data_IF_412573439902
#
_entry.id   IF_412573439902
#
_cell.length_a   1.000
_cell.length_b   1.000
_cell.length_c   1.000
_cell.angle_alpha   90.00
_cell.angle_beta   90.00
_cell.angle_gamma   90.00
#
_symmetry.space_group_name_H-M   'P 1'
#
loop_
_entity.id
_entity.type
_entity.pdbx_description
1 polymer ?
#
# COMPACT_ATOMS: atom_id res chain seq x y z
N UNK A 1 13.02 -13.67 -7.37
CA UNK A 1 12.39 -14.62 -8.54
C UNK A 1 12.87 -15.54 -9.49
N UNK A 2 14.05 -15.58 -9.59
CA UNK A 2 15.08 -16.24 -10.37
C UNK A 2 15.13 -17.42 -9.17
N UNK A 3 15.05 -17.29 -7.84
CA UNK A 3 15.06 -18.59 -7.13
C UNK A 3 13.64 -19.42 -6.85
N UNK A 4 12.80 -18.72 -7.31
CA UNK A 4 11.18 -18.91 -7.12
C UNK A 4 10.48 -18.59 -5.50
N UNK A 5 10.93 -17.25 -5.15
CA UNK A 5 10.47 -16.88 -4.35
C UNK A 5 9.55 -15.60 -4.04
N UNK A 6 8.75 -15.55 -3.55
CA UNK A 6 8.13 -14.24 -4.35
C UNK A 6 8.54 -13.17 -2.82
N UNK A 7 9.42 -12.24 -3.08
CA UNK A 7 9.47 -11.06 -1.90
C UNK A 7 8.18 -10.21 -1.24
N UNK A 8 8.19 -9.94 -0.34
CA UNK A 8 7.49 -9.01 0.59
C UNK A 8 8.15 -8.23 1.48
N UNK A 9 7.40 -6.72 0.92
CA UNK A 9 8.26 -5.55 0.99
C UNK A 9 7.83 -4.98 2.30
N UNK A 10 8.23 -5.41 3.61
CA UNK A 10 8.00 -5.04 4.76
C UNK A 10 7.40 -3.38 5.01
N UNK A 11 6.48 -3.03 5.55
CA UNK A 11 5.99 -1.75 6.10
C UNK A 11 6.76 -0.47 4.69
N UNK A 12 6.39 -0.14 3.84
CA UNK A 12 6.87 0.23 2.73
C UNK A 12 6.49 1.84 2.61
N UNK A 13 5.65 1.95 3.35
CA UNK A 13 4.94 3.27 4.33
C UNK A 13 5.79 4.01 4.62
N UNK A 14 6.49 3.53 5.72
CA UNK A 14 7.63 3.99 6.27
C UNK A 14 9.01 4.15 5.62
N UNK A 15 9.09 4.01 4.28
CA UNK A 15 10.29 4.36 3.82
C UNK A 15 9.90 5.92 2.76
N UNK A 16 11.04 7.01 3.48
CA UNK A 16 10.70 8.52 3.02
C UNK A 16 10.73 8.60 1.27
N UNK A 17 11.13 7.62 0.67
CA UNK A 17 11.04 8.05 -0.95
C UNK A 17 9.98 7.51 -1.41
N UNK A 18 9.32 6.37 -0.64
CA UNK A 18 7.39 5.99 -0.61
C UNK A 18 6.62 6.81 -0.16
N UNK A 19 6.96 7.57 0.97
CA UNK A 19 6.26 8.69 1.53
C UNK A 19 5.80 10.26 0.54
N UNK A 20 7.51 10.53 -0.42
CA UNK A 20 7.44 11.24 -1.37
C UNK A 20 6.67 10.65 -2.88
N UNK A 21 6.78 9.45 -3.19
CA UNK A 21 6.48 9.28 -4.26
C UNK A 21 5.68 7.37 -4.34
N UNK A 22 4.41 7.52 -3.83
CA UNK A 22 4.05 5.85 -3.57
C UNK A 22 4.36 5.00 -5.24
N UNK A 23 4.32 5.64 -5.99
CA UNK A 23 4.38 5.12 -7.68
C UNK A 23 5.82 4.01 -7.80
N UNK A 24 6.17 4.73 -7.46
CA UNK A 24 7.21 4.10 -7.22
C UNK A 24 7.30 2.14 -6.97
N UNK A 25 6.60 1.66 -6.47
CA UNK A 25 5.96 0.71 -5.53
C UNK A 25 5.50 -0.33 -6.84
N UNK A 26 4.73 0.54 -7.73
CA UNK A 26 4.28 -0.24 -8.83
C UNK A 26 5.36 -1.15 -9.60
N UNK A 27 6.07 -1.08 -10.01
CA UNK A 27 7.44 -1.59 -10.33
C UNK A 27 7.61 -2.90 -9.67
N UNK A 28 7.69 -2.85 -8.82
CA UNK A 28 7.37 -4.21 -7.80
C UNK A 28 6.35 -4.90 -7.88
N UNK A 29 4.90 -4.23 -7.93
CA UNK A 29 3.91 -5.25 -7.61
C UNK A 29 3.64 -5.40 -9.14
N UNK A 30 4.03 -4.98 -10.44
CA UNK A 30 4.41 -5.66 -11.40
C UNK A 30 4.98 -6.97 -11.80
N UNK A 31 6.23 -6.93 -10.95
CA UNK A 31 7.26 -8.26 -11.14
C UNK A 31 6.61 -9.23 -9.78
N UNK A 32 5.19 -8.97 -9.03
CA UNK A 32 5.01 -9.57 -8.16
C UNK A 32 5.32 -10.08 -7.00
N UNK A 33 5.53 -8.66 -5.98
CA UNK A 33 6.06 -8.51 -5.11
C UNK A 33 5.19 -8.27 -4.20
N UNK A 34 4.69 -8.50 -2.58
CA UNK A 34 3.72 -8.06 -1.88
C UNK A 34 4.09 -7.05 -1.04
N UNK A 35 2.97 -6.06 -0.71
CA UNK A 35 2.96 -5.09 0.16
C UNK A 35 3.00 -5.32 1.67
N UNK A 36 3.58 -5.42 2.59
CA UNK A 36 3.07 -5.57 3.70
C UNK A 36 3.06 -4.08 4.92
N UNK A 37 1.77 -3.55 5.38
CA UNK A 37 1.43 -2.64 6.02
C UNK A 37 1.75 -3.01 7.30
N UNK A 38 1.97 -2.00 8.48
CA UNK A 38 2.17 -1.72 9.60
C UNK A 38 0.58 -1.66 10.28
N UNK A 39 0.00 -2.44 10.64
CA UNK A 39 -1.16 -1.74 11.98
C UNK A 39 -1.05 -0.48 12.95
N UNK A 40 -0.24 -0.46 13.30
CA UNK A 40 0.46 0.96 13.71
C UNK A 40 0.53 2.07 12.78
N UNK A 41 0.63 2.14 11.50
CA UNK A 41 1.03 3.00 10.42
C UNK A 41 -0.71 3.64 10.24
N UNK A 42 -1.66 2.73 10.30
CA UNK A 42 -3.08 3.25 10.32
C UNK A 42 -3.59 4.19 10.95
N UNK A 43 -2.98 3.66 12.94
CA UNK A 43 -3.64 3.76 13.43
C UNK A 43 -2.89 5.58 14.49
N UNK A 44 -1.64 5.77 13.33
CA UNK A 44 -0.96 6.96 13.06
C UNK A 44 0.46 6.95 14.26
N UNK A 45 0.62 5.93 14.64
CA UNK A 45 1.70 5.39 15.94
C UNK A 45 3.25 5.38 15.27
N UNK A 46 3.33 5.68 13.82
CA UNK A 46 4.33 5.68 13.15
C UNK A 46 4.45 7.03 12.22
N UNK A 47 4.07 7.95 12.72
CA UNK A 47 3.55 9.54 12.24
C UNK A 47 2.70 9.76 11.02
N UNK A 48 2.57 11.04 10.77
CA UNK A 48 1.49 11.45 10.41
C UNK A 48 1.64 11.00 8.84
N UNK A 49 2.91 11.25 8.45
CA UNK A 49 3.43 10.64 6.91
C UNK A 49 3.38 9.21 6.67
N UNK A 50 3.81 8.48 7.27
CA UNK A 50 3.17 7.20 7.30
C UNK A 50 1.66 6.67 7.57
N UNK A 51 1.04 7.41 8.23
CA UNK A 51 -0.22 7.22 8.07
C UNK A 51 -0.98 7.68 6.54
N UNK A 52 -1.10 8.22 6.63
CA UNK A 52 -1.22 9.33 4.96
C UNK A 52 -0.92 8.41 3.93
N UNK A 53 0.51 8.00 3.84
CA UNK A 53 0.83 6.92 2.87
C UNK A 53 0.07 5.54 3.13
N UNK A 54 -0.06 4.78 4.09
CA UNK A 54 -0.79 4.08 4.45
C UNK A 54 -2.15 3.28 3.83
N UNK A 55 -2.72 4.84 4.13
CA UNK A 55 -4.33 4.90 3.63
C UNK A 55 -4.25 5.07 2.07
N UNK A 56 -3.04 6.04 1.76
CA UNK A 56 -2.79 5.85 0.61
C UNK A 56 -3.08 4.81 -0.66
N UNK A 57 -1.64 4.17 0.37
CA UNK A 57 -1.87 2.42 -0.35
C UNK A 57 -3.08 1.98 -0.21
N UNK A 58 -3.42 2.01 0.36
CA UNK A 58 -4.86 0.93 0.64
C UNK A 58 -5.96 1.60 0.03
N UNK A 59 -6.21 2.81 -0.19
CA UNK A 59 -7.42 3.38 -1.34
C UNK A 59 -6.40 2.93 -2.73
N UNK A 60 -5.41 2.79 -2.73
CA UNK A 60 -4.94 2.45 -4.15
C UNK A 60 -5.04 0.74 -4.79
N UNK A 61 -5.68 0.07 -3.39
CA UNK A 61 -5.65 -1.53 -3.35
C UNK A 61 -3.68 -1.94 -3.93
N UNK A 62 -2.91 -1.24 -3.35
CA UNK A 62 -1.86 -1.84 -3.30
C UNK A 62 -0.94 -2.21 -2.00
N UNK A 63 -1.98 -2.55 -1.17
CA UNK A 63 -1.62 -3.44 0.12
C UNK A 63 -2.08 -4.84 0.27
N UNK A 64 -1.31 -5.65 0.32
CA UNK A 64 -1.19 -7.39 0.14
C UNK A 64 -1.61 -7.49 1.56
N UNK A 65 -0.72 -7.06 2.61
CA UNK A 65 -0.77 -8.16 3.57
C UNK A 65 -1.07 -6.60 5.08
N UNK A 66 -1.83 -6.92 6.10
CA UNK A 66 -1.46 -6.30 7.25
C UNK A 66 -1.04 -7.20 8.19
N UNK A 67 -0.14 -6.52 8.88
CA UNK A 67 0.93 -7.32 10.44
C UNK A 67 1.06 -5.83 11.23
N UNK A 68 1.33 -6.75 12.00
CA UNK A 68 1.24 -5.74 13.32
C UNK A 68 3.19 -5.46 13.56
N UNK A 69 3.72 -6.04 12.85
CA UNK A 69 5.21 -6.25 13.22
C UNK A 69 6.19 -5.36 14.95
N UNK A 70 5.28 -6.32 15.55
CA UNK A 70 5.41 -6.42 17.14
C UNK A 70 6.53 -7.25 17.28
N UNK A 71 7.55 -6.37 18.04
CA UNK A 71 8.91 -6.77 18.60
C UNK A 71 8.95 -6.81 20.20
N UNK A 72 7.52 -6.43 20.87
CA UNK A 72 7.62 -6.66 22.48
C UNK A 72 6.34 -6.23 22.59
N UNK A 73 5.63 -6.36 24.43
CA UNK A 73 4.72 -6.66 24.73
C UNK A 73 4.17 -5.05 25.70
N UNK A 74 5.83 -4.23 25.22
CA UNK A 74 5.53 -2.90 25.77
C UNK A 74 4.80 -1.58 24.45
N UNK A 75 6.07 -0.93 24.23
CA UNK A 75 5.55 0.29 22.99
C UNK A 75 5.12 0.05 22.03
N UNK A 76 5.02 -1.61 21.71
CA UNK A 76 4.57 -1.72 20.27
C UNK A 76 3.40 -3.24 20.44
N UNK A 77 2.43 -3.11 21.15
CA UNK A 77 1.69 -3.92 21.07
C UNK A 77 0.93 -4.38 20.09
N UNK A 78 0.43 -5.44 19.71
CA UNK A 78 -0.45 -6.20 19.30
C UNK A 78 -1.98 -4.90 18.92
N UNK A 79 -1.77 -3.97 18.31
CA UNK A 79 -3.05 -3.24 18.08
C UNK A 79 -3.68 -4.00 16.82
N UNK A 80 -4.36 -4.83 17.05
CA UNK A 80 -4.58 -5.62 15.98
C UNK A 80 -6.39 -5.24 15.74
N UNK A 81 -7.15 -5.32 16.47
CA UNK A 81 -8.67 -4.87 16.59
C UNK A 81 -8.95 -3.40 15.88
N UNK A 82 -8.33 -2.46 16.68
CA UNK A 82 -8.21 -1.19 16.52
C UNK A 82 -8.36 -1.04 15.03
N UNK A 83 -7.10 -1.17 14.73
CA UNK A 83 -6.04 -1.12 12.94
C UNK A 83 -7.23 -1.81 12.18
N UNK A 84 -7.80 -2.94 12.61
CA UNK A 84 -8.89 -3.77 11.60
C UNK A 84 -10.09 -3.37 11.30
N UNK A 85 -10.48 -2.22 12.50
CA UNK A 85 -11.65 -2.06 12.22
C UNK A 85 -10.97 0.07 11.49
N UNK A 86 -9.87 0.28 11.59
CA UNK A 86 -9.64 1.49 11.17
C UNK A 86 -9.63 1.26 9.78
N UNK A 87 -8.89 -0.05 9.12
CA UNK A 87 -8.83 -0.39 7.89
C UNK A 87 -10.30 -0.85 7.04
N UNK A 88 -11.59 -0.96 7.53
CA UNK A 88 -12.69 -1.05 7.63
C UNK A 88 -13.19 0.35 7.56
N UNK A 89 -13.25 1.11 8.02
CA UNK A 89 -13.86 2.24 7.85
C UNK A 89 -12.64 3.05 6.78
N UNK A 90 -11.60 2.76 6.44
CA UNK A 90 -11.05 3.70 5.27
C UNK A 90 -11.26 2.87 4.11
N UNK A 91 -11.92 1.78 3.98
CA UNK A 91 -11.72 0.96 2.87
C UNK A 91 -13.28 -0.08 2.93
N UNK A 92 -13.52 -1.35 2.88
CA UNK A 92 -14.43 -1.65 3.27
C UNK A 92 -14.61 -2.74 4.51
N UNK A 93 -15.33 -3.51 5.19
CA UNK A 93 -15.14 -4.87 6.52
C UNK A 93 -14.42 -6.05 4.97
N UNK A 94 -14.50 -6.13 4.24
CA UNK A 94 -14.71 -7.34 3.08
C UNK A 94 -12.82 -7.11 2.81
N UNK A 95 -12.07 -5.58 2.70
CA UNK A 95 -11.12 -5.67 2.42
C UNK A 95 -9.75 -5.55 3.24
N UNK A 96 -10.86 -5.27 4.92
CA UNK A 96 -10.29 -5.69 6.11
C UNK A 96 -9.85 -6.93 6.23
N UNK A 97 -11.04 -7.64 6.28
CA UNK A 97 -10.88 -9.48 6.14
C UNK A 97 -9.87 -9.89 5.43
N UNK A 98 -9.83 -9.46 4.24
CA UNK A 98 -8.99 -9.97 3.17
C UNK A 98 -7.44 -9.62 3.19
N UNK A 99 -7.31 -8.68 3.94
CA UNK A 99 -5.60 -8.05 4.59
C UNK A 99 -5.16 -8.41 5.65
N UNK A 100 -6.12 -8.85 6.70
CA UNK A 100 -6.17 -9.23 7.91
C UNK A 100 -6.19 -10.89 8.22
N UNK A 101 -6.96 -11.21 7.39
CA UNK A 101 -6.90 -13.26 7.57
C UNK A 101 -6.37 -13.76 6.10
N UNK A 102 -7.51 -13.30 5.12
CA UNK A 102 -7.25 -14.24 3.96
C UNK A 102 -6.27 -14.24 3.29
N UNK A 103 -5.36 -13.38 3.15
CA UNK A 103 -4.02 -12.94 2.50
C UNK A 103 -2.89 -13.46 3.37
N UNK A 104 -2.53 -13.38 4.73
CA UNK A 104 -1.98 -13.89 5.53
C UNK A 104 -1.76 -15.64 5.27
N UNK A 105 -3.06 -16.01 6.02
CA UNK A 105 -3.68 -17.36 5.49
C UNK A 105 -3.09 -17.96 4.27
N UNK A 106 -3.22 -17.67 3.31
CA UNK A 106 -2.84 -18.20 2.09
C UNK A 106 -1.61 -18.07 1.93
N UNK A 107 -0.63 -16.70 2.85
CA UNK A 107 0.52 -16.75 2.19
C UNK A 107 1.69 -17.70 3.02
N UNK A 108 1.06 -18.19 4.44
CA UNK A 108 1.74 -19.21 5.41
C UNK A 108 1.74 -20.86 5.10
N UNK A 109 0.12 -20.86 4.54
CA UNK A 109 -0.29 -21.65 3.87
C UNK A 109 0.79 -21.96 2.08
N UNK A 110 1.66 -21.23 2.44
CA UNK A 110 2.51 -21.28 0.29
C UNK A 110 1.15 -21.29 -0.61
N UNK A 111 0.20 -20.78 -0.64
CA UNK A 111 -0.81 -21.13 -1.74
C UNK A 111 -0.51 -19.69 -3.00
N UNK A 112 -0.41 -20.23 -4.37
CA UNK A 112 -0.78 -19.35 -5.42
C UNK A 112 -0.98 -18.13 -4.73
N UNK A 113 -1.28 -17.06 -4.85
CA UNK A 113 -2.10 -15.59 -4.39
C UNK A 113 -2.34 -14.89 -5.87
N UNK A 114 -3.28 -14.83 -5.83
CA UNK A 114 -4.45 -14.42 -6.70
C UNK A 114 -3.39 -13.13 -7.18
N UNK A 115 -3.10 -12.38 -9.01
CA UNK A 115 -2.95 -11.76 -9.32
C UNK A 115 -3.67 -10.05 -8.69
N UNK A 116 -2.89 -9.01 -8.21
CA UNK A 116 -3.67 -8.05 -7.69
C UNK A 116 -3.43 -6.93 -8.42
N UNK A 117 -4.27 -6.45 -9.04
CA UNK A 117 -4.38 -5.04 -10.04
C UNK A 117 -4.39 -4.24 -9.31
N UNK A 118 -3.68 -2.86 -8.50
CA UNK A 118 -3.71 -1.49 -7.98
C UNK A 118 -4.75 -0.50 -9.40
N UNK A 119 -5.48 -0.40 -7.97
CA UNK A 119 -6.42 0.78 -8.57
C UNK A 119 -5.66 2.23 -8.53
N UNK A 120 -4.99 2.91 -9.53
CA UNK A 120 -3.88 3.86 -10.16
C UNK A 120 -5.19 5.12 -10.21
N UNK A 121 -4.52 6.30 -9.22
CA UNK A 121 -5.61 7.81 -9.79
C UNK A 121 -5.04 8.04 -11.01
N UNK A 122 -6.02 8.77 -11.48
CA UNK A 122 -5.90 9.20 -12.71
C UNK A 122 -4.61 9.80 -13.22
N UNK A 123 -3.95 9.66 -14.40
CA UNK A 123 -2.78 10.60 -14.22
C UNK A 123 -2.97 12.13 -14.74
N UNK A 124 -2.16 13.07 -13.90
CA UNK A 124 -2.62 14.39 -14.04
C UNK A 124 -1.52 14.51 -14.86
N UNK A 125 -2.53 15.34 -16.11
CA UNK A 125 -1.88 15.60 -17.15
C UNK A 125 -0.95 16.87 -16.99
N UNK A 126 0.08 16.36 -17.04
CA UNK A 126 1.46 17.26 -17.30
C UNK A 126 1.08 18.43 -17.45
N UNK A 127 1.61 19.47 -16.51
CA UNK A 127 1.31 21.38 -17.03
C UNK A 127 2.22 21.65 -18.39
N UNK A 128 3.00 20.74 -18.22
CA UNK A 128 3.64 20.98 -19.57
C UNK A 128 3.25 20.45 -21.11
N UNK A 129 1.93 19.47 -20.53
CA UNK A 129 1.21 19.41 -21.96
C UNK A 129 0.39 19.88 -22.23
N UNK A 130 -0.25 21.30 -21.37
CA UNK A 130 -1.33 22.09 -21.04
C UNK A 130 -0.52 23.45 -22.13
N UNK A 131 0.32 23.84 -21.58
CA UNK A 131 1.49 24.70 -22.38
C UNK A 131 1.51 24.60 -23.99
N UNK A 132 2.40 22.90 -24.33
CA UNK A 132 2.10 22.98 -25.49
C UNK A 132 0.52 23.03 -26.43
N UNK A 133 -0.17 22.40 -25.90
CA UNK A 133 -1.27 23.28 -26.29
C UNK A 133 -2.23 24.80 -26.25
N UNK A 134 -1.53 25.22 -25.50
CA UNK A 134 -1.90 26.52 -25.50
C UNK A 134 -1.00 26.86 -26.44
N UNK A 135 0.25 26.56 -26.25
CA UNK A 135 1.22 27.23 -27.98
C UNK A 135 0.74 27.20 -29.38
N UNK A 136 0.01 26.13 -29.75
CA UNK A 136 -0.17 24.97 -30.89
C UNK A 136 -1.48 26.32 -30.99
N UNK A 137 -2.36 26.38 -30.31
CA UNK A 137 -3.47 27.38 -30.31
C UNK A 137 -3.65 28.93 -30.65
N UNK A 138 -2.40 29.44 -30.58
CA UNK A 138 -2.18 30.89 -30.60
C UNK A 138 -1.18 30.88 -32.45
N UNK A 139 -1.15 30.23 -33.45
CA UNK A 139 -0.52 30.67 -34.46
C UNK A 139 -1.95 30.15 -35.57
N UNK A 140 -2.63 30.75 -35.45
CA UNK A 140 -3.63 30.43 -37.07
C UNK A 140 -4.88 31.90 -37.50
#
# INVERSE_FOLDING_TARGET
FEAGYRPVIAHPERYIEVQRDMMQLLAYIEKGCLLQVNTGSFLGLHGKEAQKTAVALLRHEMVHLVATDCHSMGRRKPEYQEAYARVADYSSEQMAEKLFVEMPQQLLADEALEPWSPVLPPRKKSFLLKLKTAFSAGYA
#
